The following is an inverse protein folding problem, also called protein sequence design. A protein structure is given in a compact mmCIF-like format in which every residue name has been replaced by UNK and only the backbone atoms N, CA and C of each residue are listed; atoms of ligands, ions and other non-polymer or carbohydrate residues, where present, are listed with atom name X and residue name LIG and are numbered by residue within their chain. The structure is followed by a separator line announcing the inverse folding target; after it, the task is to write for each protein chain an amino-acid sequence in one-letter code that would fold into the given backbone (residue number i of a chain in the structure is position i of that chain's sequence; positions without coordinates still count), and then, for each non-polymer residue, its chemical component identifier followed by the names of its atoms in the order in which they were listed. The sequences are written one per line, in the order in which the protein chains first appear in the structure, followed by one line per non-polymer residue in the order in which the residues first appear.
data_IF_114643681259
#
_entry.id   IF_114643681259
#
_cell.length_a   1.000
_cell.length_b   1.000
_cell.length_c   1.000
_cell.angle_alpha   90.00
_cell.angle_beta   90.00
_cell.angle_gamma   90.00
#
_symmetry.space_group_name_H-M   'P 1'
#
loop_
_entity.id
_entity.type
_entity.pdbx_description
1 polymer ?
#
# COMPACT_ATOMS: atom_id res chain seq x y z
N UNK A 1 -3.84 3.13 0.01
CA UNK A 1 -2.82 2.88 0.97
C UNK A 1 -2.32 4.30 1.52
N UNK A 2 -2.56 5.85 0.62
CA UNK A 2 -2.12 6.57 1.41
C UNK A 2 -3.50 7.23 2.18
N UNK A 3 -4.89 6.56 2.20
CA UNK A 3 -5.83 6.89 2.77
C UNK A 3 -5.53 6.21 3.94
N UNK A 4 -5.09 4.69 4.13
CA UNK A 4 -4.82 4.54 5.65
C UNK A 4 -3.74 5.00 6.55
N UNK A 5 -2.66 5.50 6.08
CA UNK A 5 -1.38 6.56 6.71
C UNK A 5 -2.41 7.78 7.19
N UNK A 6 -3.39 8.57 5.97
CA UNK A 6 -3.55 9.74 6.44
C UNK A 6 -4.59 9.22 7.70
N UNK A 7 -5.45 7.87 8.01
CA UNK A 7 -6.00 7.81 9.31
C UNK A 7 -5.73 7.87 10.48
N UNK A 8 -4.49 6.94 10.16
CA UNK A 8 -3.22 6.23 11.42
C UNK A 8 -2.82 8.07 12.05
N UNK A 9 -2.28 8.98 10.50
CA UNK A 9 -1.88 9.82 11.29
C UNK A 9 -3.17 10.99 12.27
N UNK A 10 -4.21 11.18 11.51
CA UNK A 10 -5.32 11.86 12.40
C UNK A 10 -5.56 10.84 13.62
N UNK A 11 -5.63 10.17 13.89
CA UNK A 11 -6.03 9.20 15.05
C UNK A 11 -5.26 9.23 16.03
N UNK A 12 -3.85 9.55 15.85
CA UNK A 12 -2.47 10.48 16.73
C UNK A 12 -2.98 11.62 16.62
N UNK A 13 -3.45 12.63 15.97
CA UNK A 13 -3.44 14.36 16.27
C UNK A 13 -4.94 14.47 16.73
N UNK A 14 -5.83 13.91 16.31
CA UNK A 14 -7.47 14.25 16.88
C UNK A 14 -7.88 13.55 17.86
N UNK A 15 -6.92 12.18 18.03
CA UNK A 15 -7.90 11.31 19.14
C UNK A 15 -6.61 10.78 20.29
N UNK A 16 -5.68 11.75 20.45
CA UNK A 16 -4.23 11.67 20.92
C UNK A 16 -3.77 10.36 21.66
N UNK A 17 -4.13 8.66 21.02
CA UNK A 17 -3.84 7.64 20.58
C UNK A 17 -2.39 7.78 20.50
N UNK A 18 -1.42 6.84 20.64
CA UNK A 18 -0.37 6.46 20.93
C UNK A 18 0.04 5.86 19.45
N UNK A 19 1.27 6.38 19.06
CA UNK A 19 1.72 6.19 17.81
C UNK A 19 1.80 4.71 17.31
N UNK A 20 0.99 4.39 16.22
CA UNK A 20 0.50 3.20 16.07
C UNK A 20 1.84 2.48 15.26
N UNK A 21 2.23 1.20 15.50
CA UNK A 21 3.60 0.81 15.08
C UNK A 21 3.17 0.52 13.49
N UNK A 22 4.33 0.29 12.93
CA UNK A 22 4.59 0.08 11.24
C UNK A 22 3.52 -1.47 10.72
N UNK A 23 3.53 -1.71 11.79
CA UNK A 23 2.70 -3.19 11.95
C UNK A 23 1.00 -2.96 11.55
N UNK A 24 0.62 -2.23 13.13
CA UNK A 24 -0.58 -2.14 12.60
C UNK A 24 -1.10 -1.23 11.63
N UNK A 25 -0.45 0.01 11.03
CA UNK A 25 -0.67 0.55 10.16
C UNK A 25 -1.08 -0.26 9.03
N UNK A 26 0.16 -0.95 8.56
CA UNK A 26 0.24 -2.24 7.38
C UNK A 26 -1.39 -2.76 7.51
N UNK A 27 -1.53 -3.57 8.82
CA UNK A 27 -2.35 -4.42 8.97
C UNK A 27 -4.56 -3.54 9.01
N UNK A 28 -4.06 -2.26 9.54
CA UNK A 28 -5.42 -1.75 8.93
C UNK A 28 -5.43 -0.88 7.47
N UNK A 29 -3.98 -0.93 6.78
CA UNK A 29 -4.27 -0.87 5.21
C UNK A 29 -4.61 -1.95 4.53
N UNK A 30 -4.13 -3.39 5.09
CA UNK A 30 -4.73 -4.37 4.65
C UNK A 30 -5.87 -4.74 4.33
N UNK A 31 -6.75 -3.90 5.94
CA UNK A 31 -8.32 -4.65 5.82
C UNK A 31 -8.86 -3.78 5.39
N UNK A 32 -8.61 -2.21 4.87
CA UNK A 32 -9.38 -1.16 4.34
C UNK A 32 -8.98 -2.11 2.79
N UNK A 33 -8.13 -2.13 2.06
CA UNK A 33 -8.29 -2.63 0.83
C UNK A 33 -9.08 -3.95 0.25
N UNK A 34 -9.27 -4.92 1.30
CA UNK A 34 -9.85 -5.90 1.73
C UNK A 34 -11.56 -5.30 1.42
N UNK A 35 -11.61 -4.37 1.86
CA UNK A 35 -13.16 -3.68 2.38
C UNK A 35 -13.40 -3.04 0.92
N UNK A 36 -12.32 -2.36 0.72
CA UNK A 36 -12.48 -1.22 -0.50
C UNK A 36 -13.02 -1.96 -2.10
N UNK A 37 -12.10 -3.58 -2.16
CA UNK A 37 -12.23 -4.97 -2.88
C UNK A 37 -13.87 -5.11 -3.25
N UNK A 38 -14.23 -5.69 -1.60
CA UNK A 38 -15.92 -5.90 -1.44
C UNK A 38 -16.76 -4.79 -2.30
N UNK A 39 -16.22 -3.53 -1.93
CA UNK A 39 -17.15 -2.20 -2.60
C UNK A 39 -17.21 -1.90 -3.57
N UNK A 40 -15.87 -2.45 -4.34
CA UNK A 40 -16.24 -2.39 -6.21
C UNK A 40 -16.82 -2.98 -7.05
N UNK A 41 -18.01 -3.40 -6.21
CA UNK A 41 -19.15 -4.71 -6.94
C UNK A 41 -19.33 -4.38 -8.86
N UNK A 42 -19.33 -2.87 -8.74
CA UNK A 42 -19.89 -2.58 -9.91
C UNK A 42 -18.59 -0.78 -10.46
N UNK A 43 -17.75 -1.12 -10.50
CA UNK A 43 -16.99 -0.23 -11.37
C UNK A 43 -15.75 -1.14 -12.81
N UNK A 44 -15.83 -0.68 -13.70
CA UNK A 44 -14.65 -1.29 -14.49
C UNK A 44 -13.98 -1.63 -14.03
N UNK A 45 -13.72 -2.73 -13.65
CA UNK A 45 -12.80 -3.64 -12.82
C UNK A 45 -11.56 -4.03 -14.14
N UNK A 46 -11.89 -3.82 -15.29
CA UNK A 46 -10.87 -3.61 -16.48
C UNK A 46 -10.11 -2.48 -16.65
N UNK A 47 -10.45 -1.36 -16.31
CA UNK A 47 -10.19 0.36 -16.22
C UNK A 47 -8.80 -0.04 -15.21
N UNK A 48 -9.39 -0.79 -13.79
CA UNK A 48 -8.52 -0.62 -13.00
C UNK A 48 -7.65 -1.37 -12.64
N UNK A 49 -7.52 -2.70 -13.85
CA UNK A 49 -7.07 -3.33 -13.97
C UNK A 49 -5.36 -2.94 -15.21
N UNK A 50 -6.42 -2.29 -15.70
CA UNK A 50 -5.65 -1.80 -17.11
C UNK A 50 -4.60 -0.96 -15.93
N UNK A 51 -5.14 0.29 -15.37
CA UNK A 51 -3.97 0.82 -14.66
C UNK A 51 -3.19 0.32 -13.77
N UNK A 52 -3.72 -0.79 -13.05
CA UNK A 52 -2.43 -1.35 -12.49
C UNK A 52 -1.69 -1.79 -13.07
N UNK A 53 -1.68 -2.55 -14.32
CA UNK A 53 -0.73 -3.14 -15.02
C UNK A 53 0.45 -2.44 -15.87
N UNK A 54 -0.07 -0.58 -15.90
CA UNK A 54 0.59 0.02 -16.63
C UNK A 54 1.31 0.40 -15.37
N UNK A 55 1.34 0.61 -14.08
CA UNK A 55 1.45 0.68 -12.91
C UNK A 55 3.06 -0.26 -12.44
N UNK A 56 2.69 -1.64 -12.67
CA UNK A 56 3.67 -2.91 -12.56
C UNK A 56 4.99 -2.79 -14.18
N UNK A 57 4.11 -2.33 -15.03
CA UNK A 57 5.69 -2.51 -16.10
C UNK A 57 5.96 -0.93 -15.82
N UNK A 58 5.53 0.04 -15.72
CA UNK A 58 6.81 1.55 -15.19
C UNK A 58 7.49 0.89 -13.74
N UNK A 59 6.82 0.31 -12.77
CA UNK A 59 7.52 -0.11 -11.61
C UNK A 59 8.98 -1.12 -12.67
N UNK A 60 8.18 -1.72 -13.00
CA UNK A 60 9.54 -3.14 -13.86
C UNK A 60 10.58 -2.18 -14.52
N UNK A 61 9.93 -1.34 -15.49
CA UNK A 61 11.20 -0.76 -16.62
C UNK A 61 12.05 0.23 -15.44
N UNK A 62 11.38 1.09 -13.94
CA UNK A 62 12.17 1.20 -13.73
C UNK A 62 13.13 0.68 -12.11
N UNK A 63 12.78 -0.08 -11.99
CA UNK A 63 13.72 -1.40 -11.41
C UNK A 63 14.77 -2.05 -12.28
N UNK A 64 14.27 -2.58 -13.80
CA UNK A 64 15.53 -2.96 -14.98
C UNK A 64 16.20 -1.96 -15.29
N UNK A 65 16.01 -0.51 -14.82
CA UNK A 65 16.90 0.81 -15.53
C UNK A 65 17.71 1.26 -14.41
N UNK A 66 17.00 1.08 -12.87
CA UNK A 66 17.93 1.37 -11.76
C UNK A 66 18.08 0.50 -11.07
N UNK A 67 18.48 -1.05 -11.53
CA UNK A 67 18.66 -2.10 -10.50
C UNK A 67 18.68 -2.37 -9.27
N UNK A 68 17.21 -2.98 -8.75
CA UNK A 68 16.73 -3.42 -7.92
C UNK A 68 17.66 -4.48 -7.44
N UNK A 69 18.24 -3.92 -6.31
CA UNK A 69 18.84 -5.19 -5.38
C UNK A 69 17.95 -5.64 -4.01
N UNK A 70 16.91 -6.84 -5.02
CA UNK A 70 15.71 -7.76 -4.31
C UNK A 70 17.23 -8.55 -3.25
N UNK A 71 18.56 -8.68 -3.38
CA UNK A 71 19.19 -9.70 -2.29
C UNK A 71 19.86 -8.90 -0.95
N UNK A 72 18.98 -8.08 -0.69
CA UNK A 72 19.25 -7.83 0.08
C UNK A 72 18.46 -8.12 1.49
N UNK A 73 18.92 -9.48 1.58
CA UNK A 73 18.01 -10.83 2.53
C UNK A 73 18.85 -9.95 3.88
N UNK A 74 17.85 -10.07 4.77
CA UNK A 74 17.64 -9.39 6.67
C UNK A 74 18.59 -10.39 6.58
N UNK A 75 19.92 -9.95 6.64
CA UNK A 75 20.82 -10.57 7.75
C UNK A 75 21.28 -10.35 8.56
N UNK A 76 21.35 -10.40 10.15
CA UNK A 76 21.25 -9.48 10.96
C UNK A 76 22.76 -9.23 11.13
N UNK A 77 22.24 -7.87 12.58
CA UNK A 77 23.19 -7.57 13.37
C UNK A 77 22.67 -6.85 14.56
#
# INVERSE_FOLDING_TARGET
MFWSIWLCCNDVVFTFKPKPSIMQVLFRATYWLGFWKLLQKEQPQHEILAVCRSLEVVAMEIFASHGWRSNARLEGA
#
